data_IF_767217989460
#
_entry.id   IF_767217989460
#
_cell.length_a   1.000
_cell.length_b   1.000
_cell.length_c   1.000
_cell.angle_alpha   90.00
_cell.angle_beta   90.00
_cell.angle_gamma   90.00
#
_symmetry.space_group_name_H-M   'P 1'
#
loop_
_entity.id
_entity.type
_entity.pdbx_description
1 polymer ?
#
# COMPACT_ATOMS: atom_id res chain seq x y z
N UNK A 1 18.71 13.00 -15.10
CA UNK A 1 18.78 13.32 -13.81
C UNK A 1 17.40 13.73 -12.86
N UNK A 2 17.33 12.51 -11.83
CA UNK A 2 16.01 13.44 -11.08
C UNK A 2 16.71 14.87 -10.65
N UNK A 3 15.89 15.89 -10.87
CA UNK A 3 16.15 17.38 -10.65
C UNK A 3 15.03 17.97 -9.37
N UNK A 4 14.15 17.40 -8.88
CA UNK A 4 12.97 17.96 -8.63
C UNK A 4 13.69 17.21 -6.76
N UNK A 5 13.99 18.71 -5.98
CA UNK A 5 14.40 17.93 -4.48
C UNK A 5 13.34 17.16 -3.41
N UNK A 6 12.30 17.27 -3.89
CA UNK A 6 11.10 16.51 -3.14
C UNK A 6 10.91 14.97 -3.55
N UNK A 7 12.01 14.39 -4.48
CA UNK A 7 12.24 12.96 -4.98
C UNK A 7 13.76 12.97 -4.28
N UNK A 8 13.22 11.65 -2.97
CA UNK A 8 14.52 10.66 -2.86
C UNK A 8 14.75 9.50 -3.33
N UNK A 9 15.65 9.18 -3.65
CA UNK A 9 15.82 7.74 -4.34
C UNK A 9 16.49 6.76 -3.01
N UNK A 10 15.99 5.61 -2.75
CA UNK A 10 16.32 4.65 -1.43
C UNK A 10 16.61 3.38 -2.25
N UNK A 11 17.75 2.96 -1.83
CA UNK A 11 17.87 1.38 -1.43
C UNK A 11 16.44 0.61 -1.45
N UNK A 12 15.77 -0.25 -2.93
CA UNK A 12 14.92 -1.29 -2.05
C UNK A 12 15.55 -2.53 -1.22
N UNK A 13 14.38 -3.10 -0.35
CA UNK A 13 14.39 -4.21 0.37
C UNK A 13 14.49 -5.71 -0.87
N UNK A 14 14.86 -6.63 0.17
CA UNK A 14 14.76 -7.92 -0.39
C UNK A 14 12.88 -8.81 -0.58
N UNK A 15 12.29 -7.92 0.10
CA UNK A 15 10.90 -8.01 -0.92
C UNK A 15 10.32 -6.73 -0.68
N UNK A 16 8.55 -6.45 -0.65
CA UNK A 16 7.86 -5.25 -0.60
C UNK A 16 7.98 -4.47 0.86
N UNK A 17 8.27 -5.78 1.74
CA UNK A 17 7.87 -5.02 3.25
C UNK A 17 9.16 -4.20 3.87
N UNK A 18 10.31 -5.32 3.25
CA UNK A 18 11.51 -4.58 4.01
C UNK A 18 11.99 -3.44 3.00
N UNK A 19 11.02 -3.06 1.89
CA UNK A 19 10.82 -1.89 0.88
C UNK A 19 10.51 -0.52 2.37
N UNK A 20 9.23 -1.23 2.44
CA UNK A 20 8.53 0.07 2.98
C UNK A 20 9.70 0.57 4.82
N UNK A 21 9.91 -0.32 4.93
CA UNK A 21 10.69 -0.24 6.22
C UNK A 21 11.85 0.72 6.37
N UNK A 22 12.49 0.48 5.07
CA UNK A 22 13.86 0.93 4.62
C UNK A 22 13.25 2.47 4.01
N UNK A 23 12.22 2.57 3.52
CA UNK A 23 11.49 4.14 3.33
C UNK A 23 11.24 4.65 4.98
N UNK A 24 10.88 4.01 5.79
CA UNK A 24 10.11 4.56 7.18
C UNK A 24 11.48 5.10 8.08
N UNK A 25 12.27 3.92 8.38
CA UNK A 25 13.85 4.45 8.58
C UNK A 25 14.54 5.71 8.08
N UNK A 26 14.23 5.95 6.55
CA UNK A 26 15.02 6.90 6.08
C UNK A 26 14.26 8.47 5.75
N UNK A 27 12.77 7.92 6.55
CA UNK A 27 12.20 9.65 6.86
C UNK A 27 12.57 9.95 8.08
N UNK A 28 12.36 8.44 9.22
CA UNK A 28 12.53 9.40 10.38
C UNK A 28 13.88 9.41 10.78
N UNK A 29 14.99 9.17 9.98
CA UNK A 29 16.47 9.96 10.00
C UNK A 29 16.94 11.02 9.41
N UNK A 30 15.73 11.36 8.36
CA UNK A 30 15.90 13.18 7.98
C UNK A 30 15.04 14.00 8.53
N UNK A 31 13.57 13.38 8.82
CA UNK A 31 12.58 14.80 8.90
C UNK A 31 12.11 14.60 10.51
N UNK A 32 12.33 13.55 10.93
CA UNK A 32 11.83 13.28 12.67
C UNK A 32 10.04 12.67 11.86
N UNK A 33 9.72 12.35 13.10
CA UNK A 33 8.39 12.39 12.46
C UNK A 33 7.17 12.27 14.32
N UNK A 34 5.86 12.86 13.58
CA UNK A 34 4.81 13.29 14.71
C UNK A 34 3.52 12.67 14.93
N UNK A 35 2.92 12.50 15.48
CA UNK A 35 1.92 11.21 15.74
C UNK A 35 0.50 11.30 14.72
N UNK A 36 0.43 12.60 14.00
CA UNK A 36 -0.38 13.07 12.77
C UNK A 36 0.38 12.67 11.40
N UNK A 37 1.65 12.75 11.51
CA UNK A 37 2.63 11.99 10.18
C UNK A 37 1.34 10.73 9.54
N UNK A 38 1.42 10.97 8.24
CA UNK A 38 0.74 9.76 7.34
C UNK A 38 1.16 9.52 6.47
N UNK A 39 1.87 8.11 5.93
CA UNK A 39 2.97 7.64 5.43
C UNK A 39 1.70 6.46 3.88
N UNK A 40 1.85 7.61 2.85
CA UNK A 40 1.12 7.34 1.64
C UNK A 40 1.86 6.20 0.93
N UNK A 41 1.87 4.88 0.76
CA UNK A 41 2.51 3.81 -0.23
C UNK A 41 1.52 3.36 -1.86
N UNK A 42 2.04 3.41 -2.71
CA UNK A 42 1.64 3.44 -4.11
C UNK A 42 2.69 2.58 -5.25
N UNK A 43 1.91 1.78 -5.80
CA UNK A 43 2.82 1.15 -6.69
C UNK A 43 3.19 1.79 -8.03
N UNK A 44 4.16 2.09 -8.50
CA UNK A 44 4.09 2.36 -9.77
C UNK A 44 3.94 2.33 -10.64
N UNK A 45 3.53 0.69 -10.98
CA UNK A 45 2.71 0.26 -11.83
C UNK A 45 1.28 0.48 -11.81
N UNK A 46 0.62 1.22 -10.93
CA UNK A 46 -0.74 1.42 -11.18
C UNK A 46 -0.33 3.37 -11.47
N UNK A 47 -0.40 3.64 -12.73
CA UNK A 47 -0.21 5.14 -12.99
C UNK A 47 -1.83 6.03 -13.26
N UNK A 48 -2.68 5.62 -12.82
CA UNK A 48 -4.31 6.14 -12.75
C UNK A 48 -4.76 6.86 -11.40
N UNK A 49 -3.97 7.11 -10.19
CA UNK A 49 -3.78 7.87 -9.49
C UNK A 49 -4.55 9.07 -9.73
N UNK A 50 -5.65 9.64 -8.52
CA UNK A 50 -6.55 10.59 -8.47
C UNK A 50 -5.88 11.30 -7.44
N UNK A 51 -6.43 12.46 -7.08
CA UNK A 51 -6.14 13.14 -6.12
C UNK A 51 -6.91 13.16 -4.75
N UNK A 52 -8.18 12.67 -5.41
CA UNK A 52 -9.45 12.22 -4.51
C UNK A 52 -9.43 10.93 -3.63
N UNK A 53 -8.17 10.10 -4.52
CA UNK A 53 -7.91 8.36 -3.51
C UNK A 53 -7.09 9.15 -2.28
N UNK A 54 -6.03 9.81 -2.98
CA UNK A 54 -4.97 9.82 -2.13
C UNK A 54 -5.32 10.68 -0.73
N UNK A 55 -6.09 11.67 -1.22
CA UNK A 55 -7.29 12.80 -0.08
C UNK A 55 -8.13 11.85 0.81
N UNK A 56 -8.50 11.04 0.57
CA UNK A 56 -9.49 9.87 0.97
C UNK A 56 -8.69 9.21 2.32
N UNK A 57 -7.47 8.94 1.45
CA UNK A 57 -6.57 7.80 1.98
C UNK A 57 -6.19 8.49 3.38
N UNK A 58 -5.75 9.55 3.09
CA UNK A 58 -5.24 10.16 4.25
C UNK A 58 -5.91 10.21 5.09
N UNK A 59 -7.55 10.97 4.95
CA UNK A 59 -8.54 10.88 6.27
C UNK A 59 -8.67 9.91 6.69
N UNK A 60 -8.90 8.75 5.92
CA UNK A 60 -9.06 7.66 6.50
C UNK A 60 -8.01 7.05 7.26
N UNK A 61 -6.69 7.15 7.35
CA UNK A 61 -5.42 7.04 8.20
C UNK A 61 -5.53 7.81 9.50
N UNK A 62 -5.64 9.06 9.37
CA UNK A 62 -6.18 9.97 10.62
C UNK A 62 -7.26 9.37 11.33
N UNK A 63 -8.40 9.02 10.64
CA UNK A 63 -9.34 8.71 11.79
C UNK A 63 -9.49 6.90 12.11
N UNK A 64 -9.14 6.02 11.64
CA UNK A 64 -8.77 4.76 11.78
C UNK A 64 -7.31 3.87 11.85
N UNK A 65 -6.54 4.61 11.59
CA UNK A 65 -4.99 4.44 12.16
C UNK A 65 -4.53 3.94 10.49
N UNK A 66 -5.17 2.97 9.63
CA UNK A 66 -4.83 2.60 8.39
C UNK A 66 -5.97 2.18 7.88
N UNK A 67 -5.72 2.28 6.44
CA UNK A 67 -6.41 2.56 5.32
C UNK A 67 -6.08 1.41 4.30
N UNK A 68 -6.88 0.89 3.33
CA UNK A 68 -6.58 0.46 1.89
C UNK A 68 -7.76 1.05 1.05
N UNK A 69 -7.35 0.99 -0.41
CA UNK A 69 -7.89 0.75 -1.44
C UNK A 69 -8.51 -0.21 -2.19
N UNK A 70 -9.45 -0.47 -2.25
CA UNK A 70 -10.19 -1.97 -2.82
C UNK A 70 -11.13 -1.80 -3.80
N UNK A 71 -11.86 -2.78 -4.51
CA UNK A 71 -12.73 -2.73 -6.03
C UNK A 71 -13.02 -3.78 -5.46
N UNK A 72 -14.51 -4.07 -6.04
CA UNK A 72 -14.65 -5.53 -5.94
C UNK A 72 -14.26 -6.64 -6.90
N UNK A 73 -14.23 -7.76 -6.90
CA UNK A 73 -13.31 -9.11 -7.06
C UNK A 73 -14.72 -9.33 -8.29
N UNK A 74 -14.30 -8.65 -9.60
CA UNK A 74 -14.84 -9.74 -10.73
C UNK A 74 -14.74 -10.82 -11.27
N UNK A 75 -13.72 -11.65 -10.82
CA UNK A 75 -13.16 -12.54 -11.17
C UNK A 75 -13.92 -13.98 -9.80
N UNK A 76 -14.03 -14.98 -9.82
CA UNK A 76 -14.46 -16.08 -9.08
C UNK A 76 -12.97 -16.15 -8.34
N UNK A 77 -13.35 -16.25 -6.97
CA UNK A 77 -12.01 -16.44 -6.04
C UNK A 77 -11.83 -18.01 -5.44
N UNK A 78 -11.12 -18.67 -5.87
CA UNK A 78 -10.90 -20.04 -5.08
C UNK A 78 -9.99 -20.60 -4.31
N UNK A 79 -9.89 -20.94 -2.73
CA UNK A 79 -9.28 -21.72 -2.55
C UNK A 79 -9.05 -23.07 -2.32
N UNK A 80 -7.68 -23.18 -2.50
CA UNK A 80 -6.84 -24.64 -2.52
C UNK A 80 -5.81 -24.69 -1.37
N UNK A 81 -5.97 -25.85 -0.78
CA UNK A 81 -4.42 -25.90 0.88
C UNK A 81 -3.62 -26.59 0.09
N UNK A 82 -3.49 -27.79 -1.11
CA UNK A 82 -2.42 -28.81 -1.92
C UNK A 82 -2.24 -28.04 -3.27
N UNK A 83 -2.77 -26.88 -3.68
CA UNK A 83 -2.60 -26.32 -4.94
C UNK A 83 -3.04 -27.39 -6.44
N UNK A 84 -3.77 -28.42 -5.62
CA UNK A 84 -4.03 -29.21 -6.71
C UNK A 84 -5.66 -29.31 -6.94
N UNK A 85 -6.17 -29.26 -5.45
CA UNK A 85 -7.81 -29.43 -5.65
C UNK A 85 -8.81 -28.45 -5.26
N UNK A 86 -9.56 -27.79 -5.51
CA UNK A 86 -10.58 -26.62 -5.10
C UNK A 86 -10.92 -27.03 -3.31
N UNK A 87 -10.34 -26.35 -2.34
CA UNK A 87 -11.14 -26.36 -1.26
C UNK A 87 -12.90 -25.80 -0.92
N UNK A 88 -12.69 -24.87 -2.21
CA UNK A 88 -13.81 -23.73 -1.48
C UNK A 88 -13.87 -22.33 -2.58
N UNK A 89 -15.13 -22.19 -2.79
CA UNK A 89 -15.53 -20.85 -3.36
C UNK A 89 -16.09 -20.19 -2.17
N UNK A 90 -15.12 -19.07 -1.43
CA UNK A 90 -15.44 -18.24 -0.98
C UNK A 90 -17.18 -17.27 -0.83
N UNK A 91 -17.33 -16.74 -0.27
CA UNK A 91 -18.51 -15.93 -0.34
C UNK A 91 -18.41 -14.67 -0.92
N UNK A 92 -18.32 -14.02 -1.96
CA UNK A 92 -17.89 -13.11 -3.22
C UNK A 92 -17.86 -11.42 -2.34
N UNK A 93 -19.30 -11.64 -1.51
CA UNK A 93 -19.60 -10.23 -1.12
C UNK A 93 -18.82 -10.19 0.19
N UNK A 94 -18.12 -11.47 0.65
CA UNK A 94 -17.48 -11.23 2.09
C UNK A 94 -16.07 -10.75 1.78
N UNK A 95 -15.72 -10.82 0.53
CA UNK A 95 -14.47 -10.81 0.00
C UNK A 95 -14.45 -9.27 -0.47
#
# INVERSE_FOLDING_TARGET
>A
KISDERIEVIQGGSDRNDTIMNIVKHIESTNGINDDDVIVTHDAVRPFLTHRIIKENIQAALEYGAVDTVIDAIDTIVTSKDDQTIDAIPVRNEM
#
